data_IF_880198339170
#
_entry.id   IF_880198339170
#
_cell.length_a   1.000
_cell.length_b   1.000
_cell.length_c   1.000
_cell.angle_alpha   90.00
_cell.angle_beta   90.00
_cell.angle_gamma   90.00
#
_symmetry.space_group_name_H-M   'P 1'
#
loop_
_entity.id
_entity.type
_entity.pdbx_description
1 polymer ?
#
# COMPACT_ATOMS: atom_id res chain seq x y z
N UNK A 1 22.58 4.69 -6.64
CA UNK A 1 22.02 3.85 -8.04
C UNK A 1 22.04 2.40 -8.17
N UNK A 2 22.34 1.96 -7.78
CA UNK A 2 21.58 0.01 -8.15
C UNK A 2 20.20 0.48 -7.14
N UNK A 3 20.42 0.23 -5.85
CA UNK A 3 19.50 0.46 -4.70
C UNK A 3 17.90 0.92 -5.09
N UNK A 4 18.37 2.74 -5.87
CA UNK A 4 17.59 3.18 -6.31
C UNK A 4 17.10 2.75 -7.72
N UNK A 5 17.43 2.25 -8.70
CA UNK A 5 17.04 2.01 -9.95
C UNK A 5 15.91 0.93 -9.08
N UNK A 6 16.65 -0.21 -8.84
CA UNK A 6 16.08 -1.41 -8.36
C UNK A 6 14.66 -1.09 -7.74
N UNK A 7 14.30 0.34 -6.56
CA UNK A 7 13.39 0.76 -5.86
C UNK A 7 12.34 1.31 -7.37
N UNK A 8 12.92 2.15 -8.05
CA UNK A 8 11.88 2.49 -8.95
C UNK A 8 11.27 1.33 -9.56
N UNK A 9 12.19 0.65 -10.47
CA UNK A 9 12.10 -0.94 -11.09
C UNK A 9 10.63 -1.60 -10.58
N UNK A 10 10.80 -1.94 -9.16
CA UNK A 10 9.67 -2.85 -8.41
C UNK A 10 8.86 -1.82 -8.22
N UNK A 11 8.97 -0.13 -7.89
CA UNK A 11 7.30 0.54 -7.46
C UNK A 11 6.41 0.38 -9.49
N UNK A 12 7.24 0.75 -10.26
CA UNK A 12 6.24 0.17 -11.51
C UNK A 12 6.07 -1.14 -11.37
N UNK A 13 6.81 -2.30 -11.12
CA UNK A 13 5.94 -3.11 -11.03
C UNK A 13 5.23 -3.80 -10.25
N UNK A 14 4.83 -3.53 -9.22
CA UNK A 14 3.93 -3.63 -8.11
C UNK A 14 2.70 -3.13 -8.48
N UNK A 15 2.71 -1.77 -9.44
CA UNK A 15 1.14 -1.18 -9.47
C UNK A 15 0.78 -1.24 -11.03
N UNK A 16 1.76 -2.08 -11.80
CA UNK A 16 1.00 -2.91 -12.89
C UNK A 16 0.37 -4.29 -12.53
N UNK A 17 1.17 -5.03 -11.37
CA UNK A 17 0.33 -6.18 -10.82
C UNK A 17 -0.87 -6.23 -10.37
N UNK A 18 -0.54 -5.15 -9.23
CA UNK A 18 -2.07 -4.65 -8.80
C UNK A 18 -3.10 -3.94 -9.91
N UNK A 19 -2.80 -3.73 -10.92
CA UNK A 19 -3.81 -3.39 -11.63
C UNK A 19 -4.23 -4.56 -12.21
N UNK A 20 -3.61 -5.41 -12.93
CA UNK A 20 -4.49 -6.67 -13.16
C UNK A 20 -4.61 -7.67 -12.41
N UNK A 21 -4.12 -7.87 -10.80
CA UNK A 21 -5.25 -8.24 -10.15
C UNK A 21 -6.89 -8.36 -10.04
N UNK A 22 -7.20 -6.91 -10.29
CA UNK A 22 -8.47 -6.22 -10.30
C UNK A 22 -9.26 -6.12 -11.21
N UNK A 23 -8.87 -6.03 -12.81
CA UNK A 23 -9.37 -5.40 -14.18
C UNK A 23 -9.59 -7.11 -14.86
N UNK A 24 -10.64 -7.13 -15.39
CA UNK A 24 -11.13 -8.20 -16.32
C UNK A 24 -10.07 -8.15 -17.39
N UNK A 25 -9.72 -9.41 -18.34
CA UNK A 25 -8.38 -9.15 -18.81
C UNK A 25 -8.72 -8.72 -20.44
N UNK A 26 -10.41 -8.27 -20.53
CA UNK A 26 -10.69 -7.71 -21.60
C UNK A 26 -10.13 -5.75 -22.01
N UNK A 27 -10.21 -5.59 -20.73
CA UNK A 27 -10.17 -3.94 -20.57
C UNK A 27 -8.96 -3.25 -19.73
N UNK A 28 -8.01 -4.35 -19.66
CA UNK A 28 -6.51 -4.58 -19.40
C UNK A 28 -5.57 -3.37 -20.07
N UNK A 29 -6.05 -2.58 -21.52
CA UNK A 29 -4.96 -2.08 -22.26
C UNK A 29 -5.87 -0.34 -21.49
N UNK A 30 -7.01 -0.21 -21.34
CA UNK A 30 -7.61 0.61 -20.90
C UNK A 30 -7.04 1.52 -19.71
N UNK A 31 -6.90 0.63 -18.80
CA UNK A 31 -6.88 0.59 -17.63
C UNK A 31 -4.63 0.68 -17.37
N UNK A 32 -4.55 0.52 -18.24
CA UNK A 32 -2.96 1.22 -17.71
C UNK A 32 -2.63 2.25 -18.79
N UNK A 33 -3.61 2.53 -19.56
CA UNK A 33 -3.62 4.17 -20.28
C UNK A 33 -3.81 4.67 -19.73
N UNK A 34 -4.91 5.06 -18.83
CA UNK A 34 -5.37 5.56 -17.32
C UNK A 34 -4.00 5.64 -16.43
N UNK A 35 -3.81 4.84 -15.80
CA UNK A 35 -2.39 4.77 -15.17
C UNK A 35 -1.44 5.93 -15.22
N UNK A 36 -1.13 5.64 -16.95
CA UNK A 36 -0.10 6.19 -16.95
C UNK A 36 -0.51 8.01 -17.48
N UNK A 37 -1.85 7.94 -17.84
CA UNK A 37 -1.94 9.26 -18.20
C UNK A 37 -2.28 10.35 -16.94
N UNK A 38 -2.82 9.68 -15.84
CA UNK A 38 -2.74 10.33 -14.76
C UNK A 38 -1.90 10.68 -14.04
N UNK A 39 -0.47 9.70 -14.12
CA UNK A 39 1.08 9.98 -13.46
C UNK A 39 1.13 10.77 -14.56
N UNK A 40 1.56 11.39 -15.59
CA UNK A 40 2.25 12.32 -16.54
C UNK A 40 1.52 13.80 -16.07
N UNK A 41 -0.09 13.49 -16.49
CA UNK A 41 -0.80 14.67 -15.80
C UNK A 41 -0.57 15.16 -14.45
N UNK A 42 -0.68 14.72 -13.50
CA UNK A 42 -0.57 15.36 -12.05
C UNK A 42 1.35 14.86 -11.85
N UNK A 43 1.69 14.05 -12.27
CA UNK A 43 3.55 14.20 -11.61
C UNK A 43 3.87 15.29 -12.49
N UNK A 44 4.28 15.09 -13.56
CA UNK A 44 5.09 15.61 -14.47
C UNK A 44 4.54 17.61 -14.92
N UNK A 45 3.12 17.12 -15.37
CA UNK A 45 2.66 18.86 -15.53
C UNK A 45 2.00 18.89 -14.30
N UNK A 46 1.54 18.73 -13.27
CA UNK A 46 0.95 19.40 -12.15
C UNK A 46 1.74 19.81 -10.88
N UNK A 47 3.05 18.70 -10.82
CA UNK A 47 4.40 18.64 -10.20
C UNK A 47 4.66 20.39 -9.69
N UNK A 48 5.30 21.23 -10.88
CA UNK A 48 5.66 22.25 -10.77
C UNK A 48 4.96 23.52 -10.99
N UNK A 49 3.49 23.20 -10.84
CA UNK A 49 2.37 23.70 -11.13
C UNK A 49 1.60 24.48 -9.37
N UNK A 50 1.44 23.18 -8.84
CA UNK A 50 1.24 23.00 -7.36
C UNK A 50 2.73 23.53 -6.50
N UNK A 51 3.54 23.31 -6.79
CA UNK A 51 4.68 24.11 -6.26
C UNK A 51 4.69 25.39 -6.19
N UNK A 52 4.94 26.29 -7.82
CA UNK A 52 4.39 27.15 -8.08
C UNK A 52 3.42 28.25 -7.01
N UNK A 53 2.21 27.42 -7.62
CA UNK A 53 1.37 28.16 -6.52
C UNK A 53 1.47 28.71 -5.21
N UNK A 54 2.01 27.33 -4.35
CA UNK A 54 2.08 27.15 -3.74
C UNK A 54 3.68 27.93 -2.74
N UNK A 55 4.33 28.42 -3.78
CA UNK A 55 5.34 28.96 -3.59
C UNK A 55 5.39 30.54 -3.73
N UNK A 56 4.25 30.60 -4.66
CA UNK A 56 3.39 32.05 -4.27
C UNK A 56 2.44 32.44 -3.20
N UNK A 57 1.92 31.01 -2.27
CA UNK A 57 1.11 31.47 -1.45
C UNK A 57 1.76 32.05 -0.52
N UNK A 58 3.40 30.95 -0.22
CA UNK A 58 3.76 31.69 0.78
C UNK A 58 5.09 32.56 1.29
N UNK A 59 5.29 33.46 0.05
CA UNK A 59 5.51 34.76 -0.47
C UNK A 59 4.77 35.75 0.26
N UNK A 60 4.36 36.03 0.88
CA UNK A 60 3.78 37.30 1.45
C UNK A 60 4.13 38.70 1.38
N UNK A 61 3.67 39.38 -0.14
CA UNK A 61 4.12 40.46 -0.43
C UNK A 61 6.03 40.31 0.13
N UNK A 62 6.43 40.00 0.00
CA UNK A 62 8.46 40.35 0.55
C UNK A 62 9.14 39.93 -0.38
N UNK A 63 9.79 40.32 -1.11
CA UNK A 63 10.87 40.06 -2.42
C UNK A 63 12.20 40.03 -1.93
N UNK A 64 12.55 39.58 -1.00
CA UNK A 64 14.52 39.55 -0.57
C UNK A 64 14.52 38.07 -1.09
N UNK A 65 15.91 37.54 -1.44
CA UNK A 65 16.54 36.75 -2.23
C UNK A 65 16.01 35.99 -1.42
N UNK A 66 16.42 35.69 0.09
CA UNK A 66 16.12 34.75 1.19
C UNK A 66 14.59 34.21 1.28
N UNK A 67 13.66 35.31 1.39
CA UNK A 67 12.72 34.67 1.75
C UNK A 67 12.07 34.12 0.23
N UNK A 68 12.82 34.28 -0.94
CA UNK A 68 12.43 33.11 -1.98
C UNK A 68 12.82 31.86 -1.76
N UNK A 69 14.09 31.79 -1.21
CA UNK A 69 14.60 30.19 -0.82
C UNK A 69 14.02 29.86 -0.19
N UNK A 70 14.03 30.59 1.14
CA UNK A 70 13.03 29.35 2.25
C UNK A 70 11.54 28.97 1.78
N UNK A 71 10.78 30.21 0.77
CA UNK A 71 9.56 29.63 0.38
C UNK A 71 9.43 28.64 -0.38
N UNK A 72 10.42 28.15 -1.36
CA UNK A 72 10.96 27.17 -2.20
C UNK A 72 11.39 25.77 -0.96
N UNK A 73 11.90 26.13 0.32
CA UNK A 73 12.10 25.13 0.63
C UNK A 73 11.07 24.22 1.19
N UNK A 74 10.16 25.78 1.55
CA UNK A 74 8.88 25.28 2.30
C UNK A 74 7.65 24.21 1.90
N UNK A 75 7.96 24.80 0.23
CA UNK A 75 7.06 23.70 -0.75
C UNK A 75 7.43 22.62 -0.78
N UNK A 76 8.61 22.59 -0.71
CA UNK A 76 8.99 21.19 -1.03
C UNK A 76 8.93 20.04 0.37
N UNK A 77 8.53 20.72 1.41
CA UNK A 77 7.76 19.70 1.97
C UNK A 77 6.20 19.37 1.91
N UNK A 78 5.45 19.73 1.28
CA UNK A 78 4.39 19.25 0.63
C UNK A 78 3.92 18.37 -0.06
N UNK A 79 5.46 17.71 -1.08
CA UNK A 79 5.50 16.52 -1.15
C UNK A 79 5.64 15.39 -0.73
N UNK A 80 6.33 15.71 0.05
CA UNK A 80 6.54 15.37 1.03
C UNK A 80 5.39 14.24 2.18
N UNK A 81 4.72 15.14 2.30
CA UNK A 81 3.59 14.90 3.19
C UNK A 81 1.93 14.01 2.08
N UNK A 82 1.98 14.10 1.05
CA UNK A 82 1.61 14.01 0.01
C UNK A 82 1.64 12.54 0.04
N UNK A 83 3.30 12.28 -0.12
CA UNK A 83 3.60 10.71 0.14
C UNK A 83 3.54 10.00 0.96
N UNK A 84 3.51 10.52 2.16
CA UNK A 84 3.00 9.96 3.82
C UNK A 84 1.54 9.50 3.44
N UNK A 85 0.55 10.66 3.03
CA UNK A 85 -0.70 10.53 2.30
C UNK A 85 -1.06 9.33 1.75
N UNK A 86 -0.60 8.98 0.55
CA UNK A 86 -0.34 7.62 0.14
C UNK A 86 -0.10 6.49 0.43
N UNK A 87 1.23 6.56 0.70
CA UNK A 87 1.26 5.38 1.61
C UNK A 87 0.65 4.67 2.81
N UNK A 88 0.05 5.30 3.13
CA UNK A 88 -1.33 5.17 4.15
C UNK A 88 -2.54 4.71 3.34
N UNK A 89 -2.80 5.33 2.74
CA UNK A 89 -4.27 5.34 1.52
C UNK A 89 -3.93 3.79 0.44
N UNK A 90 -2.60 3.72 0.08
CA UNK A 90 -2.01 2.73 -0.64
C UNK A 90 -2.27 1.30 0.57
N UNK A 91 -1.80 1.64 1.64
CA UNK A 91 -1.88 0.14 2.69
C UNK A 91 -3.30 -0.19 2.85
N UNK A 92 -3.88 0.83 3.22
CA UNK A 92 -5.50 0.59 3.56
C UNK A 92 -6.14 -0.49 2.02
N UNK A 93 -5.46 0.58 1.36
CA UNK A 93 -6.16 -0.18 -0.33
C UNK A 93 -5.69 -1.49 -0.53
N UNK A 94 -4.46 -2.03 -0.14
CA UNK A 94 -4.27 -3.37 0.12
C UNK A 94 -4.32 -4.13 0.88
N UNK A 95 -4.98 -3.66 2.05
CA UNK A 95 -5.95 -4.81 2.85
C UNK A 95 -7.56 -4.65 2.44
N UNK A 96 -7.72 -3.89 1.50
CA UNK A 96 -9.44 -4.51 0.85
C UNK A 96 -9.17 -4.79 -0.36
N UNK A 97 -8.15 -5.22 -1.25
CA UNK A 97 -8.13 -5.81 -2.33
C UNK A 97 -7.92 -7.31 -1.74
N UNK A 98 -7.48 -7.34 -1.02
CA UNK A 98 -7.38 -8.94 -0.27
C UNK A 98 -8.52 -9.48 0.43
N UNK A 99 -9.21 -8.72 0.87
CA UNK A 99 -11.01 -9.10 1.36
C UNK A 99 -11.63 -8.83 0.05
N UNK A 100 -11.90 -8.40 -0.84
CA UNK A 100 -12.24 -8.22 -2.35
C UNK A 100 -12.28 -9.48 -2.82
N UNK A 101 -11.11 -9.62 -3.14
CA UNK A 101 -10.72 -11.15 -4.27
C UNK A 101 -11.74 -12.29 -3.40
N UNK A 102 -11.03 -12.27 -2.49
CA UNK A 102 -12.00 -13.70 -1.40
C UNK A 102 -13.30 -13.46 -1.45
N UNK A 103 -14.41 -12.27 -1.55
CA UNK A 103 -16.03 -12.05 -1.32
C UNK A 103 -15.69 -12.74 -3.22
N UNK A 104 -15.12 -11.86 -3.94
CA UNK A 104 -15.40 -12.38 -5.51
C UNK A 104 -15.33 -13.94 -5.79
N UNK A 105 -14.09 -14.30 -5.11
CA UNK A 105 -14.01 -16.21 -5.69
C UNK A 105 -15.18 -16.48 -5.42
N UNK A 106 -15.77 -16.10 -4.06
CA UNK A 106 -17.33 -17.08 -3.39
C UNK A 106 -18.15 -16.66 -4.50
N UNK A 107 -18.38 -15.49 -4.58
CA UNK A 107 -19.55 -14.98 -5.91
C UNK A 107 -19.64 -16.25 -6.88
N UNK A 108 -17.95 -16.23 -7.49
CA UNK A 108 -17.94 -16.95 -9.03
C UNK A 108 -17.84 -18.40 -8.53
N UNK A 109 -17.72 -19.23 -7.54
CA UNK A 109 -18.01 -20.50 -7.67
C UNK A 109 -16.78 -21.22 -7.40
N UNK A 110 -15.60 -20.87 -7.43
CA UNK A 110 -14.26 -21.20 -7.90
C UNK A 110 -13.96 -21.81 -6.50
N UNK A 111 -13.13 -23.34 -6.61
CA UNK A 111 -12.69 -24.12 -5.61
C UNK A 111 -11.62 -22.85 -5.12
N UNK A 112 -11.30 -23.48 -3.29
CA UNK A 112 -10.15 -22.98 -2.67
C UNK A 112 -8.96 -22.78 -2.93
N UNK A 113 -8.01 -22.69 -4.03
CA UNK A 113 -6.50 -22.53 -4.61
C UNK A 113 -5.36 -22.47 -3.03
N UNK A 114 -5.53 -23.85 -2.88
CA UNK A 114 -4.22 -24.11 -2.01
C UNK A 114 -2.74 -22.89 -1.67
N UNK A 115 -2.53 -22.17 -2.90
CA UNK A 115 -1.80 -21.44 -2.62
C UNK A 115 -1.77 -19.83 -2.26
N UNK A 116 -3.00 -19.73 -1.65
CA UNK A 116 -3.91 -17.94 -0.99
C UNK A 116 -3.74 -18.44 0.28
N UNK A 117 -3.16 -18.26 1.25
CA UNK A 117 -3.30 -18.56 2.65
C UNK A 117 -4.43 -16.98 3.11
N UNK A 118 -5.67 -17.53 3.33
CA UNK A 118 -7.03 -16.77 3.25
C UNK A 118 -6.33 -16.03 4.75
N UNK A 119 -6.90 -14.90 5.23
CA UNK A 119 -6.98 -14.39 6.29
C UNK A 119 -8.14 -15.08 7.32
N UNK A 120 -8.78 -15.92 6.77
CA UNK A 120 -9.82 -16.92 7.80
C UNK A 120 -8.44 -17.85 8.11
N UNK A 121 -7.86 -18.97 6.91
CA UNK A 121 -7.24 -19.77 7.57
C UNK A 121 -5.83 -19.38 8.41
N UNK A 122 -5.06 -18.22 8.02
CA UNK A 122 -4.53 -17.53 9.47
C UNK A 122 -5.22 -17.60 10.58
N UNK A 123 -6.38 -16.91 10.82
CA UNK A 123 -7.25 -16.71 11.87
C UNK A 123 -7.39 -18.00 12.71
N UNK A 124 -8.06 -19.52 11.98
CA UNK A 124 -8.01 -20.38 12.39
C UNK A 124 -6.74 -21.11 12.50
N UNK A 125 -5.90 -20.90 11.86
CA UNK A 125 -4.44 -21.26 12.04
C UNK A 125 -3.91 -21.01 13.42
N UNK A 126 -4.21 -19.15 13.72
CA UNK A 126 -3.54 -19.00 15.20
C UNK A 126 -4.41 -19.55 15.97
N UNK A 127 -5.66 -19.51 16.03
CA UNK A 127 -6.91 -19.77 16.50
C UNK A 127 -6.48 -21.50 17.21
N UNK A 128 -6.58 -22.55 16.16
CA UNK A 128 -5.52 -23.77 16.48
C UNK A 128 -4.87 -24.09 17.17
N UNK A 129 -3.22 -23.16 16.84
CA UNK A 129 -2.26 -23.52 17.97
C UNK A 129 -2.53 -22.52 18.85
N UNK A 130 -3.07 -21.16 18.93
CA UNK A 130 -3.34 -20.94 20.65
C UNK A 130 -4.22 -21.88 21.31
N UNK A 131 -5.27 -22.87 20.95
CA UNK A 131 -5.70 -23.77 21.32
C UNK A 131 -4.87 -25.35 22.09
N UNK A 132 -4.44 -25.48 20.89
CA UNK A 132 -3.12 -26.35 21.50
C UNK A 132 -2.08 -26.32 22.78
N UNK A 133 -1.51 -24.93 22.03
CA UNK A 133 -0.43 -24.61 22.97
C UNK A 133 -0.79 -24.49 24.88
N UNK A 134 -2.56 -24.29 24.63
CA UNK A 134 -3.33 -24.13 25.78
C UNK A 134 -3.61 -25.56 26.62
N UNK A 135 -3.67 -26.74 25.73
CA UNK A 135 -3.58 -28.00 26.27
C UNK A 135 -2.65 -28.49 26.32
N UNK A 136 -1.09 -28.22 25.97
CA UNK A 136 -0.01 -28.70 25.96
C UNK A 136 0.32 -28.17 27.50
N UNK A 137 0.01 -27.02 27.86
CA UNK A 137 0.43 -26.06 29.06
C UNK A 137 -0.53 -26.56 30.19
N UNK A 138 -1.75 -27.00 29.99
CA UNK A 138 -2.15 -27.97 30.96
C UNK A 138 -2.28 -29.30 31.23
N UNK A 139 -1.26 -30.14 30.10
CA UNK A 139 -0.84 -31.96 30.17
C UNK A 139 0.48 -31.88 31.17
N UNK A 140 1.20 -30.81 30.97
CA UNK A 140 2.61 -30.62 31.89
C UNK A 140 2.07 -30.06 32.88
N UNK A 141 1.42 -29.10 33.32
CA UNK A 141 0.91 -29.28 34.70
C UNK A 141 0.27 -30.84 35.67
N UNK A 142 -0.31 -30.99 34.70
CA UNK A 142 -0.76 -32.61 35.03
C UNK A 142 0.37 -33.79 35.08
N UNK A 143 1.73 -33.82 34.42
CA UNK A 143 2.70 -34.85 34.63
C UNK A 143 3.39 -34.13 35.78
N UNK A 144 3.24 -32.63 36.17
CA UNK A 144 4.76 -32.58 37.11
C UNK A 144 3.53 -32.90 38.54
N UNK A 145 2.30 -32.97 38.83
CA UNK A 145 1.38 -33.45 39.77
C UNK A 145 1.29 -34.78 40.44
N UNK A 146 1.94 -35.75 38.93
CA UNK A 146 1.78 -37.18 39.29
C UNK A 146 2.92 -37.58 39.39
N UNK A 147 4.06 -36.90 39.23
CA UNK A 147 5.35 -36.89 39.89
C UNK A 147 5.83 -36.43 41.17
N UNK A 148 5.06 -36.28 42.19
CA UNK A 148 4.59 -36.28 43.17
C UNK A 148 4.03 -36.75 44.01
#
# INVERSE_FOLDING_TARGET
>A
MFITITGLSFNWAINVDLQMSVVVPWRRNSSNAWQILISHLFGDAAGPYLIGMLSDRFREHRDTPWDRFVSLRTAFYIPNAMCLLSVILFFVAALTVLRDQAIYRREMGLPDDPACPSSSRRKSQVSCISALKEKEAIEMSRRSISSR
#
